data_IF_219391964188
#
_entry.id   IF_219391964188
#
_cell.length_a   1.000
_cell.length_b   1.000
_cell.length_c   1.000
_cell.angle_alpha   90.00
_cell.angle_beta   90.00
_cell.angle_gamma   90.00
#
_symmetry.space_group_name_H-M   'P 1'
#
loop_
_entity.id
_entity.type
_entity.pdbx_description
1 polymer ?
#
# COMPACT_ATOMS: atom_id res chain seq x y z
N UNK A 1 0.15 6.56 -10.81
CA UNK A 1 1.12 6.33 -11.64
C UNK A 1 2.51 4.95 -11.35
N UNK A 2 1.56 3.87 -10.96
CA UNK A 2 2.61 2.51 -10.01
C UNK A 2 1.97 1.13 -10.67
N UNK A 3 1.19 1.12 -11.80
CA UNK A 3 0.74 -0.09 -12.39
C UNK A 3 1.53 -0.97 -13.40
N UNK A 4 2.92 -0.01 -13.79
CA UNK A 4 3.28 -0.52 -15.42
C UNK A 4 4.49 -1.81 -15.06
N UNK A 5 5.42 -1.53 -13.81
CA UNK A 5 6.48 -2.54 -13.83
C UNK A 5 6.10 -4.28 -14.25
N UNK A 6 4.83 -4.68 -14.13
CA UNK A 6 4.96 -5.92 -13.95
C UNK A 6 4.88 -6.80 -15.14
N UNK A 7 4.52 -6.05 -16.24
CA UNK A 7 3.65 -6.11 -17.03
C UNK A 7 4.54 -6.81 -18.57
N UNK A 8 5.64 -6.49 -18.33
CA UNK A 8 6.37 -6.49 -19.78
C UNK A 8 7.54 -7.51 -19.51
N UNK A 9 7.67 -8.53 -18.44
CA UNK A 9 8.05 -9.85 -18.23
C UNK A 9 7.11 -10.80 -18.87
N UNK A 10 5.83 -10.73 -18.58
CA UNK A 10 4.91 -11.48 -19.47
C UNK A 10 4.49 -11.67 -20.80
N UNK A 11 4.58 -10.23 -20.88
CA UNK A 11 4.87 -9.86 -22.63
C UNK A 11 5.34 -10.36 -23.45
N UNK A 12 6.65 -10.90 -23.09
CA UNK A 12 8.25 -10.98 -23.07
C UNK A 12 7.67 -13.11 -23.63
N UNK A 13 7.72 -13.27 -22.56
CA UNK A 13 7.60 -14.99 -22.78
C UNK A 13 6.25 -15.53 -23.57
N UNK A 14 5.08 -14.79 -22.89
CA UNK A 14 3.93 -14.17 -24.58
C UNK A 14 4.48 -14.44 -25.74
N UNK A 15 5.21 -13.52 -26.23
CA UNK A 15 5.95 -13.19 -27.86
C UNK A 15 6.93 -14.82 -28.04
N UNK A 16 7.41 -15.06 -27.32
CA UNK A 16 8.66 -16.45 -26.86
C UNK A 16 7.80 -17.70 -27.22
N UNK A 17 6.61 -17.81 -26.58
CA UNK A 17 5.50 -19.09 -26.65
C UNK A 17 4.59 -18.60 -27.90
N UNK A 18 4.62 -17.88 -28.81
CA UNK A 18 3.67 -17.69 -30.03
C UNK A 18 4.34 -17.81 -30.94
N UNK A 19 6.36 -17.66 -31.12
CA UNK A 19 6.98 -17.82 -32.00
C UNK A 19 7.57 -19.26 -31.84
N UNK A 20 7.15 -19.93 -30.81
CA UNK A 20 7.91 -21.79 -31.01
C UNK A 20 6.43 -22.68 -31.40
N UNK A 21 5.75 -22.06 -31.27
CA UNK A 21 4.42 -22.94 -31.95
C UNK A 21 4.53 -23.15 -33.88
N UNK A 22 4.73 -21.26 -34.59
CA UNK A 22 5.03 -21.88 -35.92
C UNK A 22 6.39 -22.09 -36.19
N UNK A 23 6.92 -22.00 -35.83
CA UNK A 23 8.11 -23.21 -35.89
C UNK A 23 7.52 -24.82 -36.07
N UNK A 24 6.94 -25.27 -35.23
CA UNK A 24 6.37 -26.28 -35.13
C UNK A 24 5.58 -26.55 -35.90
N UNK A 25 4.70 -25.93 -36.07
CA UNK A 25 3.45 -26.08 -37.48
C UNK A 25 4.14 -26.38 -38.79
N UNK A 26 5.52 -25.11 -39.11
CA UNK A 26 6.66 -25.14 -40.06
C UNK A 26 6.97 -26.69 -40.23
N UNK A 27 7.13 -27.34 -39.18
CA UNK A 27 8.13 -28.54 -39.42
C UNK A 27 7.11 -29.34 -39.93
N UNK A 28 6.06 -29.99 -39.21
CA UNK A 28 4.68 -30.84 -39.30
C UNK A 28 4.55 -30.89 -41.06
N UNK A 29 4.38 -29.20 -41.39
CA UNK A 29 3.89 -29.14 -43.07
C UNK A 29 5.07 -29.63 -43.86
N UNK A 30 6.34 -29.45 -43.69
CA UNK A 30 7.32 -30.26 -43.92
C UNK A 30 7.58 -31.50 -44.34
N UNK A 31 7.44 -31.73 -42.74
CA UNK A 31 7.12 -33.88 -43.05
C UNK A 31 5.95 -33.92 -43.62
N UNK A 32 4.90 -33.41 -43.54
CA UNK A 32 3.66 -33.72 -44.74
C UNK A 32 3.78 -33.77 -46.05
N UNK A 33 5.05 -32.64 -46.81
CA UNK A 33 5.04 -32.59 -48.07
C UNK A 33 6.44 -33.67 -48.24
N UNK A 34 6.96 -33.96 -47.20
CA UNK A 34 8.12 -35.19 -47.51
C UNK A 34 7.67 -36.46 -47.78
N UNK A 35 6.87 -36.90 -46.43
CA UNK A 35 6.10 -38.18 -47.09
C UNK A 35 4.71 -38.21 -47.59
N UNK A 36 4.47 -37.38 -48.35
CA UNK A 36 2.98 -36.84 -48.87
C UNK A 36 1.99 -37.40 -48.39
N UNK A 37 1.89 -37.29 -46.95
CA UNK A 37 0.68 -37.59 -45.75
C UNK A 37 -0.52 -36.36 -46.33
N UNK A 38 -2.07 -36.92 -45.40
CA UNK A 38 -3.11 -35.66 -45.71
C UNK A 38 -2.43 -34.93 -43.55
N UNK A 39 -3.28 -33.64 -44.10
CA UNK A 39 -3.29 -32.67 -42.90
C UNK A 39 -3.64 -33.41 -41.75
N UNK A 40 -4.53 -33.97 -41.87
CA UNK A 40 -5.24 -35.24 -40.73
C UNK A 40 -4.58 -36.71 -41.26
N UNK A 41 -3.57 -36.67 -40.42
CA UNK A 41 -3.00 -38.68 -40.66
C UNK A 41 -3.64 -39.51 -39.97
N UNK A 42 -4.20 -40.51 -40.65
CA UNK A 42 -4.82 -41.63 -40.27
C UNK A 42 -3.75 -42.38 -39.21
N UNK A 43 -4.27 -42.94 -38.40
CA UNK A 43 -3.17 -44.19 -37.31
C UNK A 43 -2.34 -45.01 -38.44
N UNK A 44 -2.75 -45.53 -39.12
CA UNK A 44 -1.16 -46.30 -40.08
C UNK A 44 -0.48 -45.44 -40.61
N UNK A 45 -1.02 -43.95 -40.70
CA UNK A 45 0.44 -42.90 -40.92
C UNK A 45 1.09 -42.43 -40.11
N UNK A 46 1.04 -42.77 -38.61
CA UNK A 46 1.04 -42.74 -37.89
C UNK A 46 2.41 -43.85 -36.97
N UNK A 47 1.59 -44.69 -37.91
CA UNK A 47 2.87 -46.19 -37.27
C UNK A 47 3.85 -46.18 -38.67
N UNK A 48 3.46 -45.69 -40.03
CA UNK A 48 4.50 -45.53 -40.80
C UNK A 48 5.75 -43.98 -40.71
N UNK A 49 5.05 -42.84 -39.52
CA UNK A 49 6.11 -41.86 -39.41
C UNK A 49 6.87 -42.18 -38.53
N UNK A 50 6.07 -43.01 -37.51
CA UNK A 50 6.91 -43.99 -36.24
C UNK A 50 8.39 -44.57 -36.81
N UNK A 51 7.97 -45.10 -37.64
CA UNK A 51 8.71 -45.91 -38.66
C UNK A 51 10.07 -45.35 -38.99
N UNK A 52 9.56 -44.69 -40.19
CA UNK A 52 10.31 -44.04 -40.90
C UNK A 52 11.33 -42.65 -40.03
N UNK A 53 10.93 -42.49 -38.99
CA UNK A 53 11.01 -41.59 -37.79
C UNK A 53 12.33 -42.53 -37.09
N UNK A 54 12.05 -43.10 -36.88
CA UNK A 54 12.85 -44.39 -36.13
C UNK A 54 14.42 -44.89 -37.00
N UNK A 55 13.91 -44.93 -38.15
CA UNK A 55 14.78 -45.34 -39.06
C UNK A 55 16.33 -44.52 -39.45
N UNK A 56 15.70 -43.61 -39.48
CA UNK A 56 16.64 -41.91 -39.58
C UNK A 56 16.89 -41.75 -38.53
N UNK A 57 16.52 -41.06 -37.49
CA UNK A 57 17.06 -40.71 -36.27
C UNK A 57 17.87 -41.39 -35.30
N UNK A 58 17.25 -42.67 -35.16
CA UNK A 58 17.31 -43.77 -33.90
C UNK A 58 16.39 -43.34 -32.95
N UNK A 59 15.82 -42.41 -32.66
CA UNK A 59 15.54 -41.70 -31.72
C UNK A 59 13.62 -42.23 -32.00
N UNK A 60 13.34 -43.30 -30.65
CA UNK A 60 12.16 -43.67 -31.16
C UNK A 60 10.76 -42.76 -29.92
N UNK A 61 9.66 -42.57 -31.14
CA UNK A 61 9.28 -41.55 -31.22
C UNK A 61 7.95 -42.11 -30.82
N UNK A 62 7.04 -42.70 -29.81
CA UNK A 62 5.32 -43.35 -30.00
C UNK A 62 4.75 -42.72 -31.02
N UNK A 63 4.11 -43.70 -31.90
CA UNK A 63 2.29 -42.95 -32.58
C UNK A 63 1.55 -42.22 -31.42
N UNK A 64 1.66 -42.59 -30.54
CA UNK A 64 0.68 -41.63 -29.35
C UNK A 64 1.49 -40.37 -29.01
N UNK A 65 2.83 -39.78 -28.76
CA UNK A 65 3.84 -39.04 -28.73
C UNK A 65 3.44 -38.25 -30.57
N UNK A 66 3.19 -38.24 -31.55
CA UNK A 66 3.34 -38.47 -32.58
C UNK A 66 2.01 -37.69 -32.81
N UNK A 67 0.62 -38.39 -32.69
CA UNK A 67 -0.41 -38.14 -33.04
C UNK A 67 -0.63 -36.98 -31.58
N UNK A 68 -0.55 -36.55 -31.34
CA UNK A 68 0.06 -35.41 -29.74
C UNK A 68 -0.01 -34.24 -30.56
N UNK A 69 1.59 -34.12 -30.88
CA UNK A 69 2.11 -33.44 -32.02
C UNK A 69 0.65 -32.96 -33.60
N UNK A 70 0.47 -33.67 -33.75
CA UNK A 70 -0.46 -33.29 -34.95
C UNK A 70 -1.94 -33.36 -34.59
N UNK A 71 -2.26 -32.92 -33.13
CA UNK A 71 -3.36 -32.87 -32.54
C UNK A 71 -3.72 -31.65 -32.45
N UNK A 72 -4.65 -30.70 -32.81
CA UNK A 72 -4.97 -29.24 -32.28
C UNK A 72 -5.43 -29.36 -30.70
N UNK A 73 -5.79 -30.54 -30.36
CA UNK A 73 -6.49 -30.63 -28.98
C UNK A 73 -5.25 -30.53 -27.73
N UNK A 74 -3.96 -29.95 -28.45
CA UNK A 74 -3.35 -30.13 -27.03
C UNK A 74 -2.17 -29.35 -27.37
N UNK A 75 -2.52 -28.26 -26.40
CA UNK A 75 -1.59 -26.96 -26.21
C UNK A 75 0.15 -26.76 -25.86
N UNK A 76 0.39 -27.86 -25.55
CA UNK A 76 1.73 -27.64 -24.90
C UNK A 76 3.06 -27.77 -25.64
N UNK A 77 3.92 -27.23 -25.77
CA UNK A 77 4.95 -27.04 -26.54
C UNK A 77 5.57 -29.04 -26.01
N UNK A 78 5.91 -29.66 -27.13
CA UNK A 78 6.40 -31.04 -26.83
C UNK A 78 7.95 -31.01 -26.45
N UNK A 79 8.18 -31.90 -25.89
CA UNK A 79 10.04 -32.30 -25.18
C UNK A 79 10.81 -31.95 -26.09
N UNK A 80 11.85 -31.17 -25.82
CA UNK A 80 13.11 -30.86 -26.52
C UNK A 80 13.22 -31.88 -27.74
N UNK A 81 13.26 -33.17 -26.97
CA UNK A 81 13.98 -34.22 -27.59
C UNK A 81 13.54 -34.50 -28.80
N UNK A 82 11.60 -34.19 -28.82
CA UNK A 82 10.83 -34.69 -29.64
C UNK A 82 11.18 -33.94 -30.74
N UNK A 83 11.44 -32.60 -30.74
CA UNK A 83 11.48 -31.43 -31.65
C UNK A 83 12.73 -31.84 -32.25
N UNK A 84 14.06 -32.32 -31.20
CA UNK A 84 15.22 -32.58 -32.28
C UNK A 84 15.29 -33.79 -33.06
N UNK A 85 14.32 -34.73 -32.66
CA UNK A 85 14.05 -36.14 -33.56
C UNK A 85 12.85 -35.52 -35.08
N UNK A 86 12.30 -34.77 -35.19
CA UNK A 86 11.56 -33.89 -35.89
C UNK A 86 12.59 -32.94 -36.52
N UNK A 87 13.32 -32.54 -36.20
CA UNK A 87 14.02 -31.78 -36.97
C UNK A 87 15.25 -32.38 -37.81
N UNK A 88 15.98 -33.42 -36.99
CA UNK A 88 17.05 -34.32 -37.57
C UNK A 88 16.29 -35.43 -38.93
N UNK A 89 15.14 -35.79 -38.65
CA UNK A 89 14.49 -36.69 -39.91
C UNK A 89 13.96 -35.93 -41.39
N UNK A 90 14.36 -34.15 -40.61
CA UNK A 90 14.04 -33.06 -42.06
C UNK A 90 16.19 -32.88 -42.24
N UNK A 91 16.51 -33.91 -42.33
CA UNK A 91 17.87 -33.40 -42.68
C UNK A 91 18.73 -32.15 -42.02
N UNK A 92 18.21 -31.51 -40.78
CA UNK A 92 18.43 -30.75 -40.14
C UNK A 92 19.24 -31.22 -39.25
N UNK A 93 20.63 -30.26 -38.56
CA UNK A 93 21.31 -31.15 -37.34
C UNK A 93 20.63 -31.25 -36.15
N UNK A 94 19.57 -30.43 -36.03
CA UNK A 94 19.03 -30.27 -34.34
C UNK A 94 17.54 -29.28 -34.76
N UNK A 95 17.00 -29.00 -33.42
CA UNK A 95 15.48 -28.13 -33.61
C UNK A 95 16.51 -26.74 -33.84
N UNK A 96 16.80 -26.23 -33.28
CA UNK A 96 17.41 -24.85 -33.36
C UNK A 96 18.37 -24.53 -34.99
N UNK A 97 18.74 -25.58 -35.46
CA UNK A 97 19.10 -25.58 -37.01
C UNK A 97 18.38 -25.24 -38.07
N UNK A 98 17.09 -26.28 -37.65
CA UNK A 98 15.46 -26.03 -38.26
C UNK A 98 14.93 -24.93 -38.31
N UNK A 99 14.76 -23.85 -36.86
CA UNK A 99 14.25 -22.66 -36.84
C UNK A 99 14.90 -21.22 -37.81
N UNK A 100 16.91 -21.76 -37.70
CA UNK A 100 17.76 -21.14 -38.32
C UNK A 100 17.51 -21.21 -39.88
N UNK A 101 17.42 -22.38 -40.00
CA UNK A 101 17.01 -22.81 -41.71
C UNK A 101 15.64 -21.65 -42.71
N UNK A 102 14.64 -21.30 -41.88
CA UNK A 102 13.67 -20.77 -41.84
C UNK A 102 13.68 -19.38 -41.86
N UNK A 103 14.51 -18.77 -40.78
CA UNK A 103 14.76 -17.43 -40.83
C UNK A 103 15.73 -16.96 -42.10
N UNK A 104 16.47 -17.54 -42.95
CA UNK A 104 16.86 -17.38 -44.02
C UNK A 104 16.11 -16.89 -45.21
N UNK A 105 14.95 -17.36 -45.64
CA UNK A 105 13.86 -17.45 -46.05
C UNK A 105 13.32 -15.81 -46.25
N UNK A 106 13.18 -15.48 -45.13
CA UNK A 106 12.31 -14.30 -44.83
C UNK A 106 13.21 -13.00 -45.10
N UNK A 107 14.53 -12.67 -45.63
CA UNK A 107 15.57 -11.61 -45.66
C UNK A 107 15.40 -11.47 -47.20
N UNK A 108 14.41 -11.80 -48.49
CA UNK A 108 14.39 -11.43 -49.27
C UNK A 108 13.36 -10.12 -49.40
N UNK A 109 12.42 -10.28 -48.82
CA UNK A 109 11.31 -8.95 -49.09
C UNK A 109 11.56 -7.89 -48.64
N UNK A 110 12.04 -7.60 -47.49
CA UNK A 110 11.97 -6.64 -46.69
C UNK A 110 12.93 -5.50 -47.33
N UNK A 111 13.87 -5.94 -48.63
CA UNK A 111 14.68 -4.91 -49.33
C UNK A 111 14.14 -3.42 -49.79
N UNK A 112 12.92 -3.44 -49.74
CA UNK A 112 12.14 -2.63 -50.76
C UNK A 112 10.65 -2.10 -50.17
N UNK A 113 11.08 -0.90 -49.25
CA UNK A 113 9.84 0.02 -48.87
C UNK A 113 10.11 0.19 -47.34
N UNK A 114 10.72 0.98 -46.79
CA UNK A 114 10.18 1.28 -45.25
C UNK A 114 10.95 2.79 -45.05
N UNK A 115 10.53 3.58 -45.84
CA UNK A 115 10.34 4.90 -45.46
C UNK A 115 9.62 5.61 -44.83
N UNK A 116 8.41 5.08 -44.67
CA UNK A 116 7.04 5.34 -44.16
C UNK A 116 6.83 4.97 -42.79
N UNK A 117 7.50 4.31 -42.32
CA UNK A 117 7.70 3.75 -41.11
C UNK A 117 8.14 4.82 -40.43
N UNK A 118 9.58 5.19 -40.49
CA UNK A 118 10.34 6.18 -40.42
C UNK A 118 9.46 7.63 -40.15
N UNK A 119 9.04 7.82 -41.28
CA UNK A 119 8.17 9.45 -41.23
C UNK A 119 7.05 9.33 -40.11
N UNK A 120 6.42 7.94 -39.80
CA UNK A 120 5.08 7.52 -38.87
C UNK A 120 5.96 7.53 -37.51
N UNK A 121 7.26 6.88 -37.16
CA UNK A 121 7.48 7.35 -35.94
C UNK A 121 8.08 8.96 -35.75
N UNK A 122 8.82 9.49 -36.53
CA UNK A 122 9.16 10.80 -36.59
C UNK A 122 7.98 12.00 -36.82
N UNK A 123 7.21 11.46 -37.00
CA UNK A 123 5.99 12.16 -36.74
C UNK A 123 5.30 12.36 -35.50
N UNK A 124 4.98 10.73 -34.72
CA UNK A 124 4.93 10.43 -33.56
C UNK A 124 5.95 10.96 -32.39
N UNK A 125 7.04 11.18 -32.40
CA UNK A 125 8.21 12.11 -31.47
C UNK A 125 7.95 13.72 -31.44
N UNK A 126 7.57 14.07 -32.90
CA UNK A 126 7.42 15.43 -32.99
C UNK A 126 5.62 15.90 -32.40
N UNK A 127 4.65 14.94 -32.95
CA UNK A 127 3.55 14.80 -31.99
C UNK A 127 3.88 15.10 -30.61
N UNK A 128 4.51 13.81 -29.79
CA UNK A 128 4.92 13.57 -28.36
C UNK A 128 5.87 15.23 -27.92
N UNK A 129 6.66 15.58 -28.94
CA UNK A 129 7.82 16.68 -28.64
C UNK A 129 6.52 17.90 -28.29
N UNK A 130 5.61 18.57 -29.29
CA UNK A 130 4.90 19.24 -29.51
C UNK A 130 3.86 19.21 -27.95
N UNK A 131 3.40 18.18 -27.82
CA UNK A 131 2.75 17.93 -26.18
C UNK A 131 3.19 18.00 -25.31
N UNK A 132 4.68 17.65 -25.13
CA UNK A 132 5.36 18.09 -24.16
C UNK A 132 6.08 19.75 -24.16
N UNK A 133 5.82 20.63 -25.31
CA UNK A 133 6.52 21.56 -25.52
C UNK A 133 4.67 22.58 -25.16
N UNK A 134 3.71 21.98 -25.36
CA UNK A 134 2.12 22.41 -24.71
C UNK A 134 2.09 22.47 -23.68
N UNK A 135 2.65 21.31 -23.42
CA UNK A 135 2.12 21.50 -21.76
C UNK A 135 3.18 22.67 -21.06
N UNK A 136 2.11 24.18 -21.04
CA UNK A 136 2.44 24.98 -20.19
C UNK A 136 1.81 24.33 -18.63
N UNK A 137 3.24 24.22 -17.60
CA UNK A 137 2.75 24.09 -16.56
C UNK A 137 2.29 25.62 -16.10
N UNK A 138 0.57 25.18 -15.88
CA UNK A 138 -0.10 26.53 -15.49
C UNK A 138 0.18 27.30 -14.47
N UNK A 139 0.75 28.59 -14.48
CA UNK A 139 1.56 29.25 -13.22
C UNK A 139 0.60 29.39 -12.51
N UNK A 140 0.89 28.57 -10.85
CA UNK A 140 -0.14 28.91 -10.13
C UNK A 140 0.58 30.17 -9.05
N UNK A 141 -0.55 31.30 -9.38
CA UNK A 141 -0.32 32.50 -8.44
C UNK A 141 0.11 32.36 -6.88
N UNK A 142 0.21 33.59 -6.18
CA UNK A 142 0.69 33.49 -4.85
C UNK A 142 -0.49 32.94 -4.39
N UNK A 143 -0.74 31.78 -3.42
CA UNK A 143 -1.84 31.34 -2.46
C UNK A 143 -1.28 31.76 -0.91
N UNK A 144 -2.92 32.33 -0.02
CA UNK A 144 -2.91 32.52 1.40
C UNK A 144 -4.04 31.44 1.53
N UNK A 145 -3.52 31.03 2.85
CA UNK A 145 -4.46 30.17 3.67
C UNK A 145 -3.96 30.74 5.47
N UNK A 146 -4.69 31.12 6.02
CA UNK A 146 -4.47 31.57 7.31
C UNK A 146 -5.77 31.43 8.26
N UNK A 147 -5.69 30.39 9.20
CA UNK A 147 -6.79 29.97 9.84
C UNK A 147 -7.21 31.42 11.20
N UNK A 148 -8.29 31.77 11.34
CA UNK A 148 -9.15 32.35 12.22
C UNK A 148 -7.64 32.10 13.90
N UNK A 149 -8.10 31.10 14.52
CA UNK A 149 -7.78 30.76 15.24
C UNK A 149 -6.64 29.25 15.05
N UNK A 150 -5.08 29.38 15.73
CA UNK A 150 -4.37 27.63 15.20
C UNK A 150 -5.08 26.75 15.95
N UNK A 151 -5.08 27.31 17.43
CA UNK A 151 -5.28 26.58 19.10
C UNK A 151 -6.66 26.74 19.06
N UNK A 152 -7.54 25.73 18.89
CA UNK A 152 -9.03 25.51 19.86
C UNK A 152 -9.44 24.07 20.79
N UNK A 153 -9.93 24.39 21.83
CA UNK A 153 -9.86 23.76 23.03
C UNK A 153 -11.58 23.17 23.05
N UNK A 154 -11.57 21.61 23.00
CA UNK A 154 -12.70 20.82 22.67
C UNK A 154 -13.50 20.68 21.22
N UNK A 155 -14.40 19.78 21.13
CA UNK A 155 -14.71 19.83 19.74
C UNK A 155 -16.41 19.82 20.13
N UNK A 156 -17.40 19.99 19.03
CA UNK A 156 -16.62 20.59 17.55
C UNK A 156 -16.18 22.10 17.45
N UNK A 157 -15.39 21.87 16.90
CA UNK A 157 -14.59 23.04 16.64
C UNK A 157 -14.31 23.78 15.25
N UNK A 158 -15.10 24.55 14.65
CA UNK A 158 -15.26 25.25 13.71
C UNK A 158 -14.27 26.69 13.45
N UNK A 159 -13.44 26.08 12.61
CA UNK A 159 -12.71 27.21 12.16
C UNK A 159 -12.47 27.56 11.00
N UNK A 160 -12.72 29.16 10.86
CA UNK A 160 -12.51 30.08 9.48
C UNK A 160 -11.32 29.92 9.24
N UNK A 161 -11.39 29.85 7.49
CA UNK A 161 -9.71 30.12 7.09
C UNK A 161 -10.06 31.41 5.98
N UNK A 162 -9.32 32.91 6.29
CA UNK A 162 -8.95 33.51 5.37
C UNK A 162 -8.21 33.02 4.33
N UNK A 163 -8.46 33.23 3.01
CA UNK A 163 -7.64 32.46 2.03
C UNK A 163 -7.59 33.90 0.36
N UNK A 164 -6.85 33.59 -0.06
CA UNK A 164 -6.48 34.17 -1.85
C UNK A 164 -6.06 32.87 -2.86
N UNK A 165 -6.40 32.55 -3.64
CA UNK A 165 -6.25 31.77 -4.58
C UNK A 165 -6.53 32.93 -5.89
N UNK A 166 -5.16 32.66 -6.96
CA UNK A 166 -5.46 33.61 -8.33
C UNK A 166 -5.38 32.69 -9.59
N UNK A 167 -5.46 31.35 -8.79
CA UNK A 167 -5.81 30.74 -10.35
C UNK A 167 -7.04 29.68 -10.23
N UNK A 168 -7.67 28.77 -10.83
CA UNK A 168 -8.84 28.20 -10.79
C UNK A 168 -8.28 26.79 -10.27
N UNK A 169 -8.96 26.03 -10.04
CA UNK A 169 -8.74 24.08 -9.62
C UNK A 169 -8.15 23.98 -8.28
N UNK A 170 -8.27 25.33 -7.58
CA UNK A 170 -7.54 25.04 -5.87
C UNK A 170 -8.64 24.76 -5.23
N UNK A 171 -8.12 23.75 -4.56
CA UNK A 171 -9.37 22.87 -3.45
C UNK A 171 -8.54 23.32 -2.10
N UNK A 172 -9.26 23.50 -1.11
CA UNK A 172 -8.93 22.66 0.65
C UNK A 172 -9.54 21.79 0.67
N UNK A 173 -8.32 21.38 1.51
CA UNK A 173 -8.76 19.79 2.36
C UNK A 173 -7.91 19.77 3.63
N UNK A 174 -9.45 19.18 4.65
CA UNK A 174 -9.09 19.52 6.04
C UNK A 174 -8.35 18.03 6.14
N UNK A 175 -7.53 17.77 6.86
CA UNK A 175 -7.27 16.41 7.12
C UNK A 175 -7.35 15.42 7.90
N UNK A 176 -8.73 15.66 8.48
CA UNK A 176 -9.47 14.66 9.41
C UNK A 176 -10.57 14.31 8.36
N UNK A 177 -10.73 14.71 6.95
CA UNK A 177 -11.14 13.75 6.10
C UNK A 177 -10.82 13.94 4.42
N UNK A 178 -9.94 13.23 4.29
CA UNK A 178 -9.00 13.77 2.71
C UNK A 178 -9.85 13.15 1.54
N UNK A 179 -10.69 12.76 2.02
CA UNK A 179 -12.06 12.20 0.91
C UNK A 179 -12.70 13.77 0.50
N UNK A 180 -12.97 14.62 1.60
CA UNK A 180 -14.20 15.81 0.78
C UNK A 180 -12.91 16.62 1.33
N UNK A 181 -12.57 16.75 -0.56
CA UNK A 181 -11.81 18.37 -0.95
C UNK A 181 -12.60 19.35 -1.68
N UNK A 182 -12.71 20.61 -1.19
CA UNK A 182 -13.86 21.04 -1.78
C UNK A 182 -13.32 22.55 -2.56
N UNK A 183 -14.13 22.73 -3.68
CA UNK A 183 -12.98 23.62 -4.27
C UNK A 183 -13.30 24.75 -3.81
N UNK A 184 -12.52 26.14 -4.26
CA UNK A 184 -12.51 27.41 -3.58
C UNK A 184 -13.11 28.30 -4.65
N UNK A 185 -13.72 29.32 -4.42
CA UNK A 185 -13.97 30.73 -5.35
C UNK A 185 -12.71 31.28 -5.42
N UNK A 186 -12.78 31.57 -6.46
CA UNK A 186 -11.11 32.87 -6.62
C UNK A 186 -12.32 33.96 -6.29
N UNK A 187 -13.08 34.32 -6.03
CA UNK A 187 -13.82 36.05 -6.04
C UNK A 187 -14.16 35.87 -4.19
N UNK A 188 -13.55 34.59 -3.58
CA UNK A 188 -13.68 34.13 -2.36
C UNK A 188 -12.68 34.33 -1.34
N UNK A 189 -13.19 34.74 -0.03
CA UNK A 189 -12.06 35.33 0.68
C UNK A 189 -12.03 34.48 2.17
N UNK A 190 -12.77 33.65 2.32
CA UNK A 190 -13.28 32.90 3.86
C UNK A 190 -14.03 31.44 3.25
N UNK A 191 -13.16 30.23 4.01
CA UNK A 191 -14.14 28.85 4.34
C UNK A 191 -13.78 28.74 5.57
N UNK A 192 -14.99 27.74 5.79
CA UNK A 192 -14.76 27.33 7.46
C UNK A 192 -15.05 25.82 7.33
N UNK A 193 -14.26 25.08 8.48
CA UNK A 193 -14.70 23.51 8.53
C UNK A 193 -14.69 23.58 10.08
N UNK A 194 -15.78 22.14 9.77
CA UNK A 194 -15.69 21.89 11.55
C UNK A 194 -14.79 20.52 11.69
N UNK A 195 -14.21 20.89 12.67
CA UNK A 195 -13.14 19.26 13.53
C UNK A 195 -13.99 18.17 14.35
N UNK A 196 -14.49 17.18 14.54
CA UNK A 196 -15.30 16.41 15.16
C UNK A 196 -14.35 16.04 16.35
N UNK A 197 -12.94 15.51 15.95
CA UNK A 197 -12.44 15.02 17.32
C UNK A 197 -10.99 15.66 17.02
N UNK A 198 -10.48 15.79 18.62
CA UNK A 198 -8.92 16.35 18.88
C UNK A 198 -7.63 15.61 18.62
N UNK A 199 -7.26 17.04 17.61
CA UNK A 199 -6.05 16.40 16.89
C UNK A 199 -5.15 17.30 16.44
N UNK A 200 -3.83 17.40 15.73
CA UNK A 200 -3.37 17.98 15.38
C UNK A 200 -3.52 18.02 14.26
N UNK A 201 -4.33 19.19 13.77
CA UNK A 201 -4.61 18.82 11.59
C UNK A 201 -3.73 19.91 10.96
N UNK A 202 -4.25 19.71 9.71
CA UNK A 202 -3.69 20.39 8.93
C UNK A 202 -4.64 20.04 7.57
N UNK A 203 -5.09 21.73 7.74
CA UNK A 203 -5.33 22.51 6.67
C UNK A 203 -4.57 22.62 5.29
N UNK A 204 -4.80 21.95 4.34
CA UNK A 204 -4.15 22.21 3.04
C UNK A 204 -5.15 23.27 1.75
N UNK A 205 -4.03 23.57 0.93
CA UNK A 205 -4.82 23.94 -0.52
C UNK A 205 -4.32 22.97 -1.35
N UNK A 206 -4.78 22.83 -2.47
CA UNK A 206 -3.84 21.85 -3.32
C UNK A 206 -4.29 22.33 -4.16
N UNK A 207 -3.50 21.85 -5.54
CA UNK A 207 -3.53 22.14 -7.21
C UNK A 207 -3.75 20.57 -7.76
N UNK A 208 -4.60 19.75 -7.72
CA UNK A 208 -4.77 18.85 -7.68
C UNK A 208 -4.41 17.92 -6.95
N UNK A 209 -3.30 17.10 -7.35
CA UNK A 209 -2.47 16.42 -5.91
C UNK A 209 -1.24 17.33 -5.37
N UNK A 210 -0.89 18.10 -5.98
CA UNK A 210 -0.13 19.01 -5.41
C UNK A 210 -0.31 20.11 -4.33
N UNK A 211 0.07 19.85 -2.88
CA UNK A 211 0.21 20.92 -2.14
C UNK A 211 1.27 22.28 -2.19
N UNK A 212 -0.13 22.85 -2.32
CA UNK A 212 0.56 24.37 -2.19
C UNK A 212 0.79 25.37 -1.12
N UNK A 213 0.34 25.01 -0.09
CA UNK A 213 0.20 25.39 1.35
C UNK A 213 -0.11 24.83 2.18
N UNK A 214 0.60 25.00 3.33
CA UNK A 214 -0.12 24.38 4.74
C UNK A 214 0.35 24.54 5.74
N UNK A 215 -1.39 24.90 6.65
CA UNK A 215 -1.34 25.41 7.95
C UNK A 215 -1.90 23.98 9.11
N UNK A 216 -1.27 24.59 10.06
CA UNK A 216 -1.79 23.25 11.38
C UNK A 216 -2.99 23.92 11.84
N UNK A 217 -4.08 23.05 12.62
CA UNK A 217 -4.98 23.58 13.39
C UNK A 217 -4.86 22.60 14.51
N UNK A 218 -4.43 23.09 15.82
CA UNK A 218 -4.51 22.20 17.03
C UNK A 218 -5.65 22.18 17.39
N UNK A 219 -6.91 21.11 17.54
CA UNK A 219 -7.99 20.76 18.55
C UNK A 219 -7.33 20.31 19.58
N UNK A 220 -7.37 20.94 21.14
CA UNK A 220 -6.70 20.26 21.86
C UNK A 220 -8.01 19.58 22.94
N UNK A 221 -7.48 19.02 23.83
CA UNK A 221 -8.33 18.69 25.39
C UNK A 221 -7.59 19.04 26.25
N UNK A 222 -8.86 18.96 27.42
CA UNK A 222 -8.35 19.34 28.89
C UNK A 222 -7.47 17.96 29.48
N UNK A 223 -8.14 17.06 29.09
CA UNK A 223 -7.61 15.83 29.66
C UNK A 223 -8.13 14.43 28.21
N UNK A 224 -7.57 13.15 28.71
CA UNK A 224 -8.05 12.28 27.66
C UNK A 224 -9.37 12.24 27.31
N UNK A 225 -9.44 11.92 25.88
CA UNK A 225 -11.16 12.12 25.29
C UNK A 225 -10.84 10.91 24.93
N UNK A 226 -12.27 10.23 25.02
CA UNK A 226 -13.26 8.93 24.63
C UNK A 226 -13.84 9.04 23.49
N UNK A 227 -14.02 8.41 22.18
CA UNK A 227 -14.47 8.57 20.79
C UNK A 227 -14.34 7.21 20.16
N UNK A 228 -15.10 6.85 19.33
CA UNK A 228 -15.37 5.54 18.56
C UNK A 228 -15.58 6.15 17.03
N UNK A 229 -14.51 5.37 16.24
CA UNK A 229 -14.74 6.04 14.96
C UNK A 229 -15.21 4.39 14.19
N UNK A 230 -15.81 4.17 13.22
CA UNK A 230 -16.42 3.58 12.52
C UNK A 230 -15.08 3.15 11.21
N UNK A 231 -14.67 4.07 10.52
CA UNK A 231 -13.57 3.75 9.96
C UNK A 231 -11.88 4.42 9.93
N UNK A 232 -10.70 4.21 9.58
CA UNK A 232 -10.01 4.97 10.28
C UNK A 232 -9.92 6.38 9.91
N UNK A 233 -10.78 7.04 8.90
CA UNK A 233 -11.05 8.43 9.10
C UNK A 233 -12.29 8.24 8.91
N UNK A 234 -13.00 8.35 10.04
CA UNK A 234 -14.01 8.79 10.45
C UNK A 234 -14.24 10.12 10.26
N UNK A 235 -15.17 10.91 9.48
CA UNK A 235 -15.36 12.13 9.12
C UNK A 235 -16.69 12.78 10.70
N UNK A 236 -17.04 11.61 10.94
CA UNK A 236 -18.21 11.51 12.84
C UNK A 236 -18.00 10.76 13.24
N UNK A 237 -17.59 11.08 14.19
CA UNK A 237 -16.59 9.95 15.27
C UNK A 237 -17.94 9.93 16.56
N UNK A 238 -18.31 8.93 16.96
CA UNK A 238 -19.28 9.06 17.80
C UNK A 238 -18.26 10.00 19.80
N UNK A 239 -18.49 10.94 19.88
CA UNK A 239 -18.06 11.68 20.92
C UNK A 239 -18.61 9.85 22.56
N UNK A 240 -18.23 10.11 23.07
CA UNK A 240 -18.05 9.37 24.22
C UNK A 240 -18.24 10.25 25.88
N UNK A 241 -19.34 10.51 26.13
CA UNK A 241 -19.31 11.19 27.43
C UNK A 241 -18.07 10.75 28.45
N UNK A 242 -17.71 11.34 29.73
CA UNK A 242 -16.56 11.58 30.13
C UNK A 242 -17.19 9.92 31.16
N UNK A 243 -18.05 9.83 31.64
CA UNK A 243 -18.86 8.73 32.39
C UNK A 243 -18.91 7.57 32.04
N UNK A 244 -18.52 7.72 30.41
CA UNK A 244 -18.87 6.19 29.59
C UNK A 244 -17.80 5.86 29.96
N UNK A 245 -16.25 6.20 30.00
CA UNK A 245 -14.80 5.82 29.30
C UNK A 245 -14.10 6.10 30.55
N UNK A 246 -14.13 6.76 31.38
CA UNK A 246 -13.35 7.59 32.66
C UNK A 246 -13.68 6.99 33.99
N UNK A 247 -13.28 5.39 34.19
CA UNK A 247 -13.60 4.63 35.09
C UNK A 247 -12.71 5.51 36.31
N UNK A 248 -12.59 4.55 37.62
CA UNK A 248 -12.19 5.00 38.72
C UNK A 248 -10.65 4.87 39.15
N UNK A 249 -10.12 3.76 38.43
CA UNK A 249 -8.74 3.32 38.24
C UNK A 249 -8.36 2.87 36.74
N UNK A 250 -8.97 3.63 35.90
CA UNK A 250 -8.48 3.22 34.48
C UNK A 250 -9.32 4.20 33.48
N UNK A 251 -9.09 4.19 31.71
CA UNK A 251 -9.83 4.44 30.77
C UNK A 251 -10.45 2.69 30.22
N UNK A 252 -11.50 2.77 30.24
CA UNK A 252 -12.56 1.63 29.42
C UNK A 252 -13.66 2.30 28.54
N UNK A 253 -13.48 1.48 27.06
CA UNK A 253 -14.52 1.42 25.75
C UNK A 253 -14.70 0.03 26.51
N UNK A 254 -16.03 -0.46 26.91
CA UNK A 254 -16.48 -1.60 26.83
C UNK A 254 -17.02 -2.35 25.99
N UNK A 255 -17.63 -3.43 25.52
CA UNK A 255 -18.56 -3.84 25.29
C UNK A 255 -19.98 -3.65 24.85
N UNK A 256 -20.40 -3.36 26.03
CA UNK A 256 -21.71 -2.57 26.21
C UNK A 256 -21.71 -1.56 25.92
N UNK A 257 -20.65 -0.08 25.96
CA UNK A 257 -20.74 0.96 25.55
C UNK A 257 -20.96 0.58 24.00
N UNK A 258 -20.25 0.09 23.06
CA UNK A 258 -20.37 -0.26 21.87
C UNK A 258 -21.73 -0.33 21.61
N UNK A 259 -22.11 -1.29 22.09
CA UNK A 259 -23.81 -2.18 21.84
C UNK A 259 -24.82 -0.82 21.91
N UNK A 260 -24.29 0.14 22.66
CA UNK A 260 -25.36 1.20 22.74
C UNK A 260 -25.78 2.28 20.92
N UNK A 261 -23.99 1.76 20.28
CA UNK A 261 -24.29 2.85 19.21
C UNK A 261 -24.44 2.28 18.33
N UNK A 262 -25.18 2.84 17.50
CA UNK A 262 -25.39 2.84 15.49
C UNK A 262 -24.39 3.07 15.08
N UNK A 263 -23.58 1.54 14.60
CA UNK A 263 -22.45 2.18 13.69
C UNK A 263 -22.52 1.87 12.19
N UNK A 264 -22.52 2.59 11.16
CA UNK A 264 -22.63 2.40 9.62
C UNK A 264 -21.56 1.31 9.41
N UNK A 265 -20.38 1.07 9.94
CA UNK A 265 -20.00 -0.46 9.85
C UNK A 265 -20.04 -1.11 10.56
N UNK A 266 -19.79 -2.41 9.85
CA UNK A 266 -19.60 -3.63 10.51
C UNK A 266 -18.12 -3.24 11.81
N UNK A 267 -17.21 -3.06 11.99
CA UNK A 267 -16.05 -2.32 12.24
C UNK A 267 -16.19 -0.89 13.23
N UNK A 268 -15.86 -1.01 14.62
CA UNK A 268 -15.42 0.51 15.52
C UNK A 268 -14.42 0.05 15.78
N UNK A 269 -14.22 0.99 16.36
CA UNK A 269 -12.52 1.53 16.92
C UNK A 269 -13.01 2.26 17.95
N UNK A 270 -12.69 1.92 18.86
CA UNK A 270 -12.60 2.61 20.57
C UNK A 270 -11.05 3.28 20.54
N UNK A 271 -11.61 4.71 20.84
CA UNK A 271 -9.81 5.53 20.24
C UNK A 271 -10.03 6.66 22.20
N UNK A 272 -8.48 6.36 22.50
CA UNK A 272 -8.17 7.51 23.70
C UNK A 272 -7.83 8.17 23.14
N UNK A 273 -7.80 9.59 22.60
CA UNK A 273 -7.10 10.61 22.31
C UNK A 273 -6.65 11.67 23.41
N UNK A 274 -5.15 12.02 23.49
CA UNK A 274 -4.76 13.50 24.81
C UNK A 274 -4.11 14.15 23.45
N UNK A 275 -4.55 15.17 23.38
CA UNK A 275 -4.47 16.13 22.77
C UNK A 275 -3.98 17.63 23.29
N UNK A 276 -2.95 18.05 23.88
CA UNK A 276 -2.94 18.88 25.05
C UNK A 276 -1.46 19.76 25.24
N UNK A 277 -2.06 21.06 24.79
CA UNK A 277 -0.94 22.12 25.31
C UNK A 277 0.21 21.82 25.79
N UNK A 278 0.33 20.75 27.21
CA UNK A 278 1.77 20.42 27.87
C UNK A 278 2.40 19.40 27.00
N UNK A 279 1.95 18.55 26.03
CA UNK A 279 2.55 17.98 25.36
C UNK A 279 3.93 18.53 24.42
N UNK A 280 3.45 19.63 24.03
CA UNK A 280 4.25 20.68 23.47
C UNK A 280 6.05 20.88 24.05
N UNK A 281 5.93 20.68 25.45
CA UNK A 281 6.82 20.87 26.03
C UNK A 281 7.78 19.66 25.85
N UNK A 282 7.92 18.48 25.41
CA UNK A 282 8.20 17.32 24.78
C UNK A 282 8.95 17.02 23.72
N UNK A 283 9.96 17.02 23.35
CA UNK A 283 10.94 16.82 22.00
C UNK A 283 10.17 15.12 21.98
N UNK A 284 9.54 15.36 20.85
CA UNK A 284 9.09 14.14 20.08
C UNK A 284 10.26 13.21 19.55
N UNK A 285 11.62 13.67 19.52
CA UNK A 285 12.38 12.66 19.13
C UNK A 285 13.43 12.11 21.24
N UNK A 286 13.37 12.52 21.45
CA UNK A 286 13.80 13.07 22.95
C UNK A 286 12.21 12.48 24.19
N UNK A 287 12.14 11.45 24.26
CA UNK A 287 11.20 11.36 25.18
C UNK A 287 10.82 9.32 26.03
N UNK A 288 9.89 9.53 26.92
CA UNK A 288 9.69 8.03 27.21
C UNK A 288 8.26 8.10 27.80
N UNK A 289 7.88 6.89 27.19
CA UNK A 289 6.69 6.75 27.56
C UNK A 289 6.09 5.03 28.06
N UNK A 290 5.33 5.00 28.84
CA UNK A 290 4.86 3.76 29.17
C UNK A 290 3.47 3.33 29.82
N UNK A 291 2.58 2.73 29.09
CA UNK A 291 1.60 2.02 28.93
C UNK A 291 1.51 0.88 29.26
N UNK A 292 -0.06 0.21 30.32
CA UNK A 292 -0.61 -0.53 30.75
C UNK A 292 -2.13 -0.63 29.98
N UNK A 293 -2.11 -1.60 28.81
CA UNK A 293 -2.93 -1.56 28.19
C UNK A 293 -3.69 -3.13 27.89
N UNK A 294 -5.06 -3.30 27.63
CA UNK A 294 -5.48 -4.76 27.65
C UNK A 294 -7.10 -4.25 26.71
N UNK A 295 -7.17 -5.11 25.45
CA UNK A 295 -7.85 -5.37 24.57
C UNK A 295 -8.29 -7.28 24.41
N UNK A 296 -10.18 -6.84 24.26
CA UNK A 296 -10.26 -8.03 23.78
C UNK A 296 -11.18 -7.79 22.54
N UNK A 297 -11.65 -9.02 21.79
CA UNK A 297 -12.23 -8.87 20.39
C UNK A 297 -13.87 -8.61 20.96
N UNK A 298 -14.41 -7.88 20.12
CA UNK A 298 -16.13 -7.80 20.24
C UNK A 298 -16.50 -8.91 19.81
N UNK A 299 -16.35 -9.71 19.12
CA UNK A 299 -16.96 -10.83 18.45
C UNK A 299 -16.23 -12.06 18.01
N UNK A 300 -16.68 -13.56 18.77
CA UNK A 300 -15.75 -14.82 18.63
C UNK A 300 -15.13 -15.01 17.02
N UNK A 301 -15.11 -14.44 16.48
CA UNK A 301 -14.76 -14.65 14.89
C UNK A 301 -13.23 -13.58 14.40
N UNK A 302 -13.13 -12.86 15.22
CA UNK A 302 -11.94 -12.09 15.07
C UNK A 302 -10.51 -12.43 15.67
N UNK A 303 -9.88 -13.19 14.05
CA UNK A 303 -8.98 -13.92 14.35
C UNK A 303 -7.71 -13.36 14.96
N UNK A 304 -7.65 -12.16 14.47
CA UNK A 304 -6.43 -11.40 14.24
C UNK A 304 -6.80 -10.07 14.95
N UNK A 305 -6.38 -9.40 16.61
CA UNK A 305 -6.60 -8.52 16.69
C UNK A 305 -5.52 -7.48 16.90
N UNK A 306 -5.24 -5.93 16.31
CA UNK A 306 -4.18 -4.91 16.56
C UNK A 306 -4.77 -4.05 17.41
N UNK A 307 -4.10 -3.17 17.99
CA UNK A 307 -4.14 -1.93 18.68
C UNK A 307 -3.40 -1.18 17.98
N UNK A 308 -3.19 0.15 17.76
CA UNK A 308 -1.88 0.95 17.09
C UNK A 308 -2.19 2.17 17.99
N UNK A 309 -0.77 2.58 18.64
CA UNK A 309 -0.45 3.27 19.20
C UNK A 309 0.21 4.73 18.25
N UNK A 310 -0.32 6.04 18.56
CA UNK A 310 -0.11 6.53 17.22
C UNK A 310 0.14 8.37 18.11
N UNK A 311 1.50 8.56 17.88
CA UNK A 311 2.38 9.90 18.53
C UNK A 311 2.17 10.99 17.39
N UNK A 312 2.03 12.15 17.59
CA UNK A 312 2.14 12.74 16.57
C UNK A 312 2.73 14.01 16.93
N UNK A 313 3.81 14.46 16.33
CA UNK A 313 4.34 15.64 16.32
C UNK A 313 4.57 17.25 15.14
N UNK A 314 4.81 17.85 15.58
CA UNK A 314 4.70 18.76 14.89
C UNK A 314 5.10 18.83 13.09
N UNK A 315 6.10 17.76 13.09
CA UNK A 315 6.63 17.56 11.55
C UNK A 315 6.53 16.26 11.61
N UNK A 316 6.67 15.24 11.98
CA UNK A 316 6.72 13.57 12.15
C UNK A 316 5.26 12.71 12.57
N UNK A 317 5.41 11.89 13.15
CA UNK A 317 4.59 11.16 13.59
C UNK A 317 5.64 9.32 13.90
N UNK A 318 4.56 8.89 15.01
CA UNK A 318 4.91 7.51 15.62
C UNK A 318 3.45 6.68 15.22
N UNK A 319 3.82 5.86 14.51
CA UNK A 319 2.55 4.80 14.11
C UNK A 319 3.02 3.17 14.63
N UNK A 320 2.99 2.58 15.72
CA UNK A 320 3.18 1.62 16.13
C UNK A 320 1.94 0.54 16.38
N UNK A 321 1.68 -0.79 15.33
CA UNK A 321 0.31 -1.39 15.43
C UNK A 321 1.32 -2.24 17.06
N UNK A 322 0.42 -2.58 18.06
CA UNK A 322 0.53 -4.10 18.70
C UNK A 322 -0.72 -5.18 18.14
N UNK A 323 0.16 -6.55 18.00
CA UNK A 323 -1.06 -7.47 17.93
C UNK A 323 -0.60 -8.62 18.65
N UNK A 324 -2.25 -9.07 18.33
CA UNK A 324 -2.48 -10.37 18.90
C UNK A 324 -0.92 -11.37 18.59
N UNK A 325 -0.38 -12.22 19.49
CA UNK A 325 0.25 -13.39 18.70
C UNK A 325 0.35 -13.89 17.61
N UNK A 326 0.67 -13.78 16.98
CA UNK A 326 1.10 -14.82 15.48
C UNK A 326 0.47 -13.57 14.09
N UNK A 327 -0.06 -12.36 14.49
CA UNK A 327 -0.78 -11.23 13.63
C UNK A 327 -0.02 -10.25 13.09
N UNK A 328 1.46 -10.12 13.98
CA UNK A 328 2.46 -9.40 13.25
C UNK A 328 2.38 -8.64 11.71
N UNK A 329 1.91 -10.08 11.01
CA UNK A 329 1.86 -9.55 9.87
C UNK A 329 1.08 -8.61 9.10
N UNK A 330 0.10 -8.77 9.42
CA UNK A 330 -0.72 -7.26 9.31
C UNK A 330 -0.86 -6.23 9.81
N UNK A 331 0.48 -5.94 10.29
CA UNK A 331 0.86 -4.46 11.10
C UNK A 331 1.33 -3.95 9.91
N UNK A 332 1.43 -2.70 10.01
CA UNK A 332 2.68 -1.43 9.53
C UNK A 332 2.90 -0.53 10.57
N UNK A 333 4.43 -0.69 10.88
CA UNK A 333 4.66 0.61 11.79
C UNK A 333 5.19 1.53 10.63
N UNK A 334 5.15 2.69 11.31
CA UNK A 334 5.71 4.16 10.72
C UNK A 334 6.23 4.78 11.71
N UNK A 335 7.51 5.23 11.54
CA UNK A 335 8.26 6.05 12.44
C UNK A 335 9.12 7.14 11.53
N UNK A 336 8.57 8.52 11.82
CA UNK A 336 8.92 9.26 10.57
C UNK A 336 8.69 9.03 9.34
N UNK A 337 10.11 9.10 8.46
CA UNK A 337 10.22 8.64 7.31
C UNK A 337 10.46 7.09 7.15
N UNK A 338 10.33 6.11 8.09
CA UNK A 338 10.62 5.06 8.36
C UNK A 338 9.28 4.12 8.12
N UNK A 339 9.15 3.42 7.24
CA UNK A 339 7.96 2.09 7.03
C UNK A 339 8.03 1.12 6.95
N UNK A 340 7.71 0.51 8.35
CA UNK A 340 7.55 -1.12 7.97
C UNK A 340 6.55 -2.35 8.17
N UNK A 341 6.31 -2.61 6.82
CA UNK A 341 4.99 -3.82 7.02
C UNK A 341 5.36 -5.24 7.59
N UNK A 342 4.93 -5.79 8.12
CA UNK A 342 4.87 -7.14 8.83
C UNK A 342 4.99 -8.05 7.85
N UNK A 343 4.22 -7.66 6.87
CA UNK A 343 4.56 -8.72 5.56
C UNK A 343 5.88 -9.02 4.97
N UNK A 344 6.73 -7.84 5.24
CA UNK A 344 8.04 -7.77 4.38
C UNK A 344 9.12 -7.72 5.73
N UNK A 345 8.60 -7.54 6.78
CA UNK A 345 9.50 -7.42 7.74
C UNK A 345 9.53 -8.30 9.31
N UNK A 346 10.27 -8.64 9.81
CA UNK A 346 9.48 -9.46 11.19
C UNK A 346 9.02 -8.39 12.44
N UNK A 347 7.83 -8.22 12.60
CA UNK A 347 7.31 -7.54 13.85
C UNK A 347 6.78 -8.05 14.69
N UNK A 348 7.66 -9.32 15.14
CA UNK A 348 6.89 -10.86 16.21
C UNK A 348 7.19 -9.58 17.10
N UNK A 349 7.98 -9.60 17.43
CA UNK A 349 8.22 -8.17 18.97
C UNK A 349 7.20 -7.07 19.23
N UNK A 350 6.51 -7.21 18.46
CA UNK A 350 5.62 -6.54 18.37
C UNK A 350 4.11 -7.01 18.97
N UNK A 351 3.80 -7.83 19.31
CA UNK A 351 3.37 -9.25 19.53
C UNK A 351 2.98 -9.82 21.22
N UNK A 352 1.92 -9.56 21.02
CA UNK A 352 1.25 -10.09 22.61
C UNK A 352 -0.20 -10.71 22.97
N UNK A 353 -0.19 -11.30 24.12
CA UNK A 353 -1.65 -11.68 24.06
C UNK A 353 -2.13 -10.55 24.81
N UNK A 354 -3.04 -9.81 23.79
CA UNK A 354 -3.99 -8.48 24.00
C UNK A 354 -4.96 -9.32 25.31
N UNK A 355 -5.47 -10.00 25.56
CA UNK A 355 -6.52 -10.46 26.28
C UNK A 355 -6.29 -9.93 27.48
N UNK A 356 -5.04 -9.89 27.84
CA UNK A 356 -4.34 -9.70 29.41
C UNK A 356 -3.50 -8.40 29.62
N UNK A 357 -3.63 -7.46 30.60
CA UNK A 357 -2.96 -6.65 31.00
C UNK A 357 -1.60 -6.93 30.54
N UNK A 358 -1.12 -5.87 29.55
CA UNK A 358 0.41 -5.81 29.44
C UNK A 358 1.10 -4.24 29.04
N UNK A 359 2.58 -4.67 29.29
CA UNK A 359 3.16 -2.77 29.44
C UNK A 359 3.65 -2.96 27.63
N UNK A 360 3.72 -1.70 27.48
CA UNK A 360 4.33 -1.47 26.35
C UNK A 360 5.23 -0.21 26.82
N UNK A 361 6.77 -0.22 26.30
CA UNK A 361 7.63 1.14 26.50
C UNK A 361 7.82 1.34 25.30
N UNK A 362 7.69 3.02 25.40
CA UNK A 362 8.82 3.26 23.56
C UNK A 362 9.61 4.63 24.80
N UNK A 363 10.76 4.21 23.82
CA UNK A 363 11.96 5.18 24.54
C UNK A 363 12.41 5.58 23.10
N UNK A 364 13.01 7.06 22.68
CA UNK A 364 12.68 7.75 21.84
C UNK A 364 14.06 8.18 22.50
N UNK A 365 15.45 8.48 21.75
CA UNK A 365 16.33 9.21 22.40
C UNK A 365 17.05 9.75 20.95
N UNK A 366 17.59 10.82 20.96
CA UNK A 366 18.37 11.28 19.40
C UNK A 366 18.21 10.57 18.28
N UNK A 367 16.68 10.27 17.78
CA UNK A 367 16.24 9.73 17.02
C UNK A 367 16.02 8.39 16.92
N UNK A 368 16.12 7.81 18.06
CA UNK A 368 16.48 6.29 18.00
C UNK A 368 15.18 5.93 18.57
N UNK A 369 14.00 5.69 17.90
CA UNK A 369 12.97 4.66 18.90
C UNK A 369 13.40 3.18 19.46
N UNK A 370 13.06 3.18 20.52
CA UNK A 370 13.07 1.77 20.95
C UNK A 370 11.67 1.37 21.48
N UNK A 371 11.37 0.27 21.41
CA UNK A 371 9.87 -0.30 21.53
C UNK A 371 9.54 -1.39 22.46
N UNK A 372 9.48 -1.86 23.60
CA UNK A 372 9.43 -2.80 24.18
C UNK A 372 7.98 -3.10 24.54
N UNK A 373 7.33 -4.64 23.83
CA UNK A 373 6.27 -4.86 24.20
C UNK A 373 6.06 -6.14 25.51
N UNK A 374 5.61 -6.36 26.52
CA UNK A 374 5.67 -7.30 27.64
C UNK A 374 6.92 -7.55 27.66
N UNK A 375 7.11 -8.92 27.64
CA UNK A 375 8.47 -9.49 27.65
C UNK A 375 9.70 -9.88 26.81
N UNK A 376 9.39 -9.36 25.66
CA UNK A 376 9.95 -9.50 24.08
C UNK A 376 11.17 -8.68 24.12
N UNK A 377 12.04 -9.41 23.13
CA UNK A 377 13.26 -8.52 22.52
C UNK A 377 12.72 -6.96 22.28
N UNK A 378 13.14 -6.38 22.18
CA UNK A 378 12.66 -4.72 21.66
C UNK A 378 13.17 -4.27 20.48
N UNK A 379 12.27 -3.74 19.92
CA UNK A 379 12.57 -3.67 18.56
C UNK A 379 12.98 -2.23 18.81
N UNK A 380 13.91 -2.15 17.79
CA UNK A 380 14.43 -0.75 17.60
C UNK A 380 14.30 0.17 16.33
N UNK A 381 14.18 1.15 15.95
CA UNK A 381 14.35 1.80 14.70
C UNK A 381 15.21 3.30 14.90
N UNK A 382 16.02 3.43 13.80
CA UNK A 382 16.27 4.94 13.52
C UNK A 382 15.97 5.77 12.14
N UNK A 383 15.54 6.88 12.61
CA UNK A 383 15.05 7.73 11.84
C UNK A 383 16.20 8.98 11.66
N UNK A 384 15.84 9.80 10.83
CA UNK A 384 16.03 11.02 10.02
C UNK A 384 15.47 12.19 10.26
N UNK A 385 14.32 12.11 10.04
CA UNK A 385 13.44 13.51 10.22
C UNK A 385 12.78 13.85 11.40
N UNK A 386 12.98 14.92 11.99
CA UNK A 386 12.70 15.05 13.17
C UNK A 386 10.92 14.94 13.23
N UNK A 387 10.69 14.54 14.02
CA UNK A 387 9.14 14.76 14.62
C UNK A 387 8.59 15.94 15.56
N UNK A 388 9.22 16.54 15.87
CA UNK A 388 9.12 18.01 16.11
C UNK A 388 8.73 17.51 17.53
N UNK A 389 7.94 18.91 17.91
CA UNK A 389 7.25 18.70 19.33
C UNK A 389 6.22 17.70 19.41
N UNK A 390 5.72 17.15 20.66
CA UNK A 390 4.90 16.06 20.96
C UNK A 390 3.60 17.19 20.76
N UNK A 391 2.60 16.59 20.23
CA UNK A 391 1.11 17.04 19.96
C UNK A 391 0.17 16.57 20.48
N UNK A 392 0.20 15.12 20.36
CA UNK A 392 -0.76 13.85 20.44
C UNK A 392 -0.72 13.17 20.95
N UNK A 393 -1.15 12.44 21.36
CA UNK A 393 -0.93 10.67 21.71
C UNK A 393 -2.32 9.96 21.46
N UNK A 394 -2.55 8.98 20.80
CA UNK A 394 -3.73 8.37 20.70
C UNK A 394 -3.15 6.92 20.75
N UNK A 395 -4.42 5.87 21.35
CA UNK A 395 -4.56 4.60 21.41
C UNK A 395 -5.86 4.86 20.76
N UNK A 396 -5.38 3.48 19.52
CA UNK A 396 -6.73 2.88 18.83
C UNK A 396 -6.70 1.52 18.76
N UNK A 397 -8.24 1.10 19.42
CA UNK A 397 -8.59 -0.43 19.25
C UNK A 397 -8.88 -0.92 18.34
N UNK A 398 -8.67 -2.44 18.24
CA UNK A 398 -9.93 -2.93 17.43
C UNK A 398 -10.59 -4.04 18.53
N UNK A 399 -11.45 -3.88 19.25
CA UNK A 399 -11.95 -4.56 19.98
C UNK A 399 -12.25 -3.61 21.45
N UNK A 400 -12.24 -4.27 22.58
CA UNK A 400 -12.58 -3.31 23.64
C UNK A 400 -11.02 -2.64 23.96
N UNK A 401 -11.19 -1.74 24.43
CA UNK A 401 -9.95 -0.59 24.88
C UNK A 401 -10.33 -0.58 26.59
N UNK A 402 -8.70 -0.92 26.76
CA UNK A 402 -8.54 -0.61 28.56
C UNK A 402 -7.05 0.05 28.58
N UNK A 403 -7.50 1.17 29.14
CA UNK A 403 -5.97 1.77 29.36
C UNK A 403 -5.59 2.14 31.10
N UNK A 404 -4.79 1.08 31.41
CA UNK A 404 -4.74 0.60 33.29
C UNK A 404 -3.90 1.51 33.77
N UNK A 405 -2.85 2.05 32.93
CA UNK A 405 -1.56 3.30 33.32
C UNK A 405 -1.01 3.34 32.11
N UNK A 406 -0.54 4.80 32.39
CA UNK A 406 0.15 6.08 31.95
C UNK A 406 0.99 6.34 32.14
N UNK A 407 2.07 6.85 31.54
CA UNK A 407 3.73 7.45 32.23
C UNK A 407 4.03 8.15 30.73
N UNK A 408 4.45 9.57 31.06
CA UNK A 408 5.13 10.54 29.79
C UNK A 408 5.85 10.62 30.96
N UNK A 409 7.64 10.98 30.19
CA UNK A 409 8.72 11.53 30.99
C UNK A 409 9.32 12.48 29.59
N UNK A 410 10.06 12.88 30.14
CA UNK A 410 11.32 13.75 29.47
C UNK A 410 12.53 13.09 29.45
N UNK A 411 13.40 13.51 28.11
CA UNK A 411 14.83 13.21 28.04
C UNK A 411 15.52 13.11 29.43
N UNK A 412 14.75 13.97 30.28
CA UNK A 412 15.54 13.84 31.71
C UNK A 412 14.87 12.93 33.07
N UNK A 413 13.85 12.18 32.31
CA UNK A 413 13.22 11.08 32.96
C UNK A 413 12.51 11.72 34.10
N UNK A 414 11.87 13.18 34.29
CA UNK A 414 10.94 13.65 34.89
C UNK A 414 10.11 13.50 34.14
N UNK A 415 8.99 13.13 34.69
CA UNK A 415 7.35 12.83 34.67
C UNK A 415 6.73 13.99 34.65
N UNK A 416 6.07 14.14 32.98
CA UNK A 416 5.21 15.43 33.00
C UNK A 416 3.73 15.60 33.67
N UNK A 417 4.39 15.99 35.02
CA UNK A 417 2.94 16.20 36.13
C UNK A 417 1.72 16.86 34.96
N UNK A 418 1.05 16.89 34.72
CA UNK A 418 -0.37 17.48 34.45
C UNK A 418 -1.19 16.74 34.76
N UNK A 419 -2.25 16.98 35.44
CA UNK A 419 -3.54 16.56 35.83
C UNK A 419 -4.67 15.97 34.83
N UNK A 420 -4.18 16.75 33.85
CA UNK A 420 -4.43 15.98 32.26
C UNK A 420 -4.19 14.69 31.56
N UNK A 421 -2.85 14.29 31.89
CA UNK A 421 -2.06 13.28 32.00
C UNK A 421 -2.51 12.16 32.64
N UNK A 422 -3.06 11.93 33.42
CA UNK A 422 -3.22 11.07 34.86
C UNK A 422 -4.75 11.27 35.09
N UNK A 423 -5.67 10.51 34.80
CA UNK A 423 -6.86 11.05 34.31
C UNK A 423 -7.69 10.12 35.65
N UNK A 424 -6.69 9.19 36.82
CA UNK A 424 -6.77 8.10 37.98
C UNK A 424 -5.57 7.68 38.33
#
# INVERSE_FOLDING_TARGET
>A
MVFKTLAKPLQYILEGILKERDYIAQCKKQIEQKLNLSSEPMERDFEYLHEVILEKTRTDLSTSTLRRIWSDKHQSIPQAKTLEALAQFLDHSGWHAFKASLSKTDRSWYRQRNRTILYIMGLLLVVSSIILLTSTDEVIGDVILEPEVDVHEGVPATIGFHYQVKSPNIDIELSWNPYERTRLDMEGNFYSGTYYYPDYHKAKLLYGEQVLIQKPVHVTTVQWHGLIMDEGYDANPVVLDEAEYLLEDKLAITKQTLQRIEFKSDQAYPVFTLSHADLSRLSGDDFSMVAQLKSEAFENDQTCLIYEVLIKGTHGSIRVPISKTGCYGLGVLKCAEKVLSGKLNDLSALSTDLSIPHEIAFRNHSKQLTIYVADNDPLMIQYENSIGTLKVIKFIFQGSAELLSFELRNENEQPLSSSALRPF
#
